data_IF_545174144198
#
_entry.id   IF_545174144198
#
_cell.length_a   1.000
_cell.length_b   1.000
_cell.length_c   1.000
_cell.angle_alpha   90.00
_cell.angle_beta   90.00
_cell.angle_gamma   90.00
#
_symmetry.space_group_name_H-M   'P 1'
#
loop_
_entity.id
_entity.type
_entity.pdbx_description
1 polymer ?
#
# COMPACT_ATOMS: atom_id res chain seq x y z
N UNK A 1 -23.80 5.15 4.46
CA UNK A 1 -23.79 5.01 3.44
C UNK A 1 -22.04 3.89 3.17
N UNK A 2 -22.22 2.89 3.09
CA UNK A 2 -20.10 2.50 2.60
C UNK A 2 -19.79 1.91 0.99
N UNK A 3 -18.76 2.44 0.91
CA UNK A 3 -18.21 1.69 -0.89
C UNK A 3 -17.17 1.08 -0.08
N UNK A 4 -16.92 -0.04 -1.43
CA UNK A 4 -15.45 -0.61 -1.16
C UNK A 4 -15.21 -1.18 -2.63
N UNK A 5 -13.83 -0.69 -2.94
CA UNK A 5 -13.29 -0.53 -4.33
C UNK A 5 -12.01 -1.70 -4.68
N UNK A 6 -11.71 -2.13 -5.25
CA UNK A 6 -10.18 -2.56 -5.35
C UNK A 6 -9.80 -2.60 -7.09
N UNK A 7 -8.32 -2.38 -7.41
CA UNK A 7 -8.21 -2.08 -8.26
C UNK A 7 -7.12 -3.21 -8.72
N UNK A 8 -6.73 -3.83 -10.41
CA UNK A 8 -5.80 -4.99 -10.39
C UNK A 8 -5.17 -4.15 -11.71
N UNK A 9 -4.15 -4.56 -12.26
CA UNK A 9 -3.55 -4.17 -13.54
C UNK A 9 -4.01 -5.28 -14.39
N UNK A 10 -3.95 -6.68 -13.81
CA UNK A 10 -4.30 -7.71 -15.26
C UNK A 10 -5.57 -8.03 -15.65
N UNK A 11 -6.68 -8.08 -14.58
CA UNK A 11 -8.16 -8.34 -14.45
C UNK A 11 -9.28 -7.92 -13.58
N UNK A 12 -10.66 -7.77 -13.70
CA UNK A 12 -11.60 -7.44 -13.44
C UNK A 12 -11.60 -9.07 -12.12
N UNK A 13 -11.28 -9.96 -12.43
CA UNK A 13 -11.16 -11.05 -11.46
C UNK A 13 -9.73 -10.79 -10.64
N UNK A 14 -8.58 -10.50 -11.23
CA UNK A 14 -7.66 -9.74 -10.00
C UNK A 14 -8.42 -8.58 -9.12
N UNK A 15 -9.06 -7.53 -9.75
CA UNK A 15 -9.33 -6.42 -8.71
C UNK A 15 -10.96 -7.16 -7.78
N UNK A 16 -11.55 -7.98 -7.93
CA UNK A 16 -12.19 -8.52 -7.28
C UNK A 16 -12.11 -9.51 -5.81
N UNK A 17 -10.71 -10.25 -6.06
CA UNK A 17 -9.96 -10.89 -5.51
C UNK A 17 -8.74 -10.16 -4.14
N UNK A 18 -8.03 -9.11 -5.09
CA UNK A 18 -7.35 -7.96 -4.27
C UNK A 18 -8.38 -7.21 -3.36
N UNK A 19 -9.43 -6.99 -3.92
CA UNK A 19 -10.66 -5.87 -2.84
C UNK A 19 -11.11 -7.03 -1.52
N UNK A 20 -10.78 -8.13 -2.01
CA UNK A 20 -11.62 -9.41 -1.04
C UNK A 20 -11.06 -9.82 0.19
N UNK A 21 -9.51 -10.13 -0.31
CA UNK A 21 -8.31 -10.24 0.66
C UNK A 21 -8.26 -8.82 1.26
N UNK A 22 -7.59 -7.98 0.74
CA UNK A 22 -7.50 -6.65 1.49
C UNK A 22 -8.34 -6.46 2.39
N UNK A 23 -9.70 -5.99 2.26
CA UNK A 23 -10.93 -5.61 2.76
C UNK A 23 -12.09 -6.31 2.80
N UNK A 24 -11.62 -7.48 3.80
CA UNK A 24 -12.70 -8.81 3.47
C UNK A 24 -14.12 -8.48 4.75
N UNK A 25 -14.62 -7.29 5.39
CA UNK A 25 -15.43 -6.78 6.45
C UNK A 25 -15.87 -5.84 5.78
N UNK A 26 -17.03 -5.16 6.13
CA UNK A 26 -17.43 -3.54 6.22
C UNK A 26 -17.50 -2.74 7.21
N UNK A 27 -16.29 -2.55 7.68
CA UNK A 27 -15.92 -1.98 8.72
C UNK A 27 -14.47 -0.77 8.03
N UNK A 28 -15.30 0.60 7.71
CA UNK A 28 -14.51 1.73 7.96
C UNK A 28 -13.67 2.06 8.36
N UNK A 29 -13.84 1.83 10.01
CA UNK A 29 -12.43 2.45 11.15
C UNK A 29 -11.72 1.48 10.86
N UNK A 30 -11.86 0.22 11.21
CA UNK A 30 -10.80 -0.83 11.08
C UNK A 30 -9.84 -0.92 9.80
N UNK A 31 -10.36 -0.84 8.81
CA UNK A 31 -9.33 -0.19 7.77
C UNK A 31 -8.56 0.74 7.80
N UNK A 32 -9.05 1.81 7.83
CA UNK A 32 -8.88 3.56 8.25
C UNK A 32 -7.08 3.16 9.64
N UNK A 33 -7.81 2.17 10.53
CA UNK A 33 -6.91 2.22 11.85
C UNK A 33 -5.71 1.40 11.63
N UNK A 34 -6.36 0.09 10.63
CA UNK A 34 -5.18 -0.73 9.70
C UNK A 34 -4.11 -0.17 9.26
N UNK A 35 -4.60 0.84 8.10
CA UNK A 35 -4.01 1.95 7.23
C UNK A 35 -2.97 2.71 8.30
N UNK A 36 -3.32 3.65 8.85
CA UNK A 36 -2.52 4.48 9.64
C UNK A 36 -1.39 3.32 10.64
N UNK A 37 -1.78 2.10 11.08
CA UNK A 37 -1.02 1.67 11.87
C UNK A 37 0.86 1.49 10.95
N UNK A 38 0.03 0.94 9.88
CA UNK A 38 1.07 0.20 8.72
C UNK A 38 2.39 1.85 8.39
N UNK A 39 1.45 3.04 8.51
CA UNK A 39 1.88 4.10 7.83
C UNK A 39 3.20 4.21 9.60
N UNK A 40 2.59 4.35 10.41
CA UNK A 40 3.51 4.38 11.80
C UNK A 40 4.32 3.78 11.69
N UNK A 41 4.54 2.40 12.00
CA UNK A 41 5.37 1.68 11.21
C UNK A 41 6.73 1.57 10.66
N UNK A 42 6.06 2.14 9.18
CA UNK A 42 7.15 2.22 8.11
C UNK A 42 8.25 3.53 8.83
N UNK A 43 6.95 4.73 9.31
CA UNK A 43 7.75 6.48 9.54
C UNK A 43 8.52 5.98 10.80
N UNK A 44 8.44 4.70 11.73
CA UNK A 44 9.27 4.90 12.63
C UNK A 44 10.14 3.79 12.20
N UNK A 45 10.80 3.47 11.39
CA UNK A 45 11.97 2.79 11.01
C UNK A 45 13.64 3.68 11.04
N UNK A 46 13.16 5.32 11.35
CA UNK A 46 14.01 5.85 11.31
C UNK A 46 13.71 7.22 12.67
N UNK A 47 14.60 7.06 13.79
CA UNK A 47 14.37 7.95 14.57
C UNK A 47 14.94 9.33 14.21
N UNK A 48 14.54 10.25 14.81
CA UNK A 48 15.79 11.67 15.17
C UNK A 48 15.46 12.33 16.28
N UNK A 49 16.63 12.74 17.01
CA UNK A 49 17.06 13.62 17.79
C UNK A 49 17.40 14.75 17.74
N UNK A 50 16.70 15.49 18.75
CA UNK A 50 17.61 16.87 18.18
C UNK A 50 17.31 17.98 17.22
N UNK A 51 15.93 18.02 16.87
CA UNK A 51 15.12 18.53 15.56
C UNK A 51 13.75 19.19 16.79
N UNK A 52 13.42 20.30 16.46
CA UNK A 52 12.12 21.25 16.54
C UNK A 52 11.08 20.40 16.29
N UNK A 53 9.82 20.63 16.21
CA UNK A 53 8.64 19.95 16.21
C UNK A 53 8.41 20.25 14.53
N UNK A 54 8.79 21.25 13.75
CA UNK A 54 8.62 21.68 12.35
C UNK A 54 9.57 21.03 11.97
N UNK A 55 10.76 20.59 12.33
CA UNK A 55 12.05 20.03 11.39
C UNK A 55 11.84 18.46 11.19
N UNK A 56 10.96 18.55 12.68
CA UNK A 56 10.29 16.76 12.26
C UNK A 56 9.14 16.16 11.70
N UNK A 57 8.18 17.38 11.37
CA UNK A 57 6.93 17.55 10.71
C UNK A 57 7.54 17.40 8.94
N UNK A 58 8.60 17.88 9.22
CA UNK A 58 9.16 18.60 7.06
C UNK A 58 10.05 16.67 7.02
N UNK A 59 10.74 16.18 8.17
CA UNK A 59 11.29 15.31 7.69
C UNK A 59 10.38 13.78 7.66
N UNK A 60 9.81 13.70 8.84
CA UNK A 60 8.45 12.19 8.63
C UNK A 60 7.34 12.85 7.11
N UNK A 61 7.05 13.89 6.74
CA UNK A 61 6.50 14.47 5.66
C UNK A 61 6.99 13.94 4.36
N UNK A 62 9.14 14.09 4.31
CA UNK A 62 9.57 13.82 3.40
C UNK A 62 9.76 12.52 2.64
N UNK A 63 9.52 11.91 4.41
CA UNK A 63 10.15 10.35 4.63
C UNK A 63 8.80 9.48 3.66
N UNK A 64 7.24 9.80 3.98
CA UNK A 64 5.99 9.52 3.64
C UNK A 64 6.10 9.40 2.33
N UNK A 65 6.96 10.97 1.49
CA UNK A 65 6.60 11.04 0.22
C UNK A 65 7.87 9.98 -0.48
N UNK A 66 8.79 9.79 0.27
CA UNK A 66 9.65 8.62 -0.57
C UNK A 66 9.36 7.02 -0.52
N UNK A 67 8.33 7.35 0.28
CA UNK A 67 8.05 5.63 0.26
C UNK A 67 6.62 5.16 -0.59
N UNK A 68 6.48 6.29 -1.20
CA UNK A 68 5.03 6.48 -1.98
C UNK A 68 5.34 5.17 -3.02
N UNK A 69 6.31 5.42 -3.68
CA UNK A 69 6.84 4.84 -5.38
C UNK A 69 8.06 4.33 -5.31
N UNK A 70 8.38 3.52 -5.20
CA UNK A 70 7.83 2.40 -6.17
C UNK A 70 6.47 1.55 -5.35
N UNK A 71 5.53 0.75 -6.16
CA UNK A 71 4.55 0.89 -5.66
C UNK A 71 4.45 -0.97 -5.83
N UNK A 72 3.39 -1.69 -4.93
CA UNK A 72 3.01 -2.85 -5.61
C UNK A 72 1.95 -2.97 -6.79
N UNK A 73 2.58 -3.80 -7.90
CA UNK A 73 1.70 -3.62 -8.99
C UNK A 73 1.04 -5.18 -9.74
N UNK A 74 1.39 -5.78 -8.20
CA UNK A 74 1.30 -7.39 -8.92
C UNK A 74 -0.23 -7.23 -8.03
N UNK A 75 -0.54 -8.26 -8.13
CA UNK A 75 -2.30 -8.94 -7.32
C UNK A 75 -2.37 -9.84 -6.68
N UNK A 76 -2.63 -10.14 -5.49
CA UNK A 76 -2.26 -11.00 -4.34
C UNK A 76 -1.94 -12.18 -4.99
N UNK A 77 -2.31 -12.86 -6.15
CA UNK A 77 -1.55 -13.99 -6.69
C UNK A 77 -0.35 -13.93 -7.24
N UNK A 78 0.23 -12.53 -7.08
CA UNK A 78 1.68 -12.21 -7.83
C UNK A 78 1.86 -12.27 -9.12
N UNK A 79 0.32 -12.31 -9.89
CA UNK A 79 0.44 -11.73 -11.14
C UNK A 79 0.74 -10.46 -11.42
N UNK A 80 1.16 -9.78 -12.59
CA UNK A 80 1.29 -8.99 -12.53
C UNK A 80 2.05 -8.13 -13.92
N UNK A 81 1.22 -7.00 -14.71
CA UNK A 81 1.66 -6.70 -16.25
C UNK A 81 2.87 -6.41 -16.35
N UNK A 82 3.83 -6.67 -17.05
CA UNK A 82 5.06 -6.98 -18.05
C UNK A 82 5.09 -5.44 -18.80
N UNK A 83 6.62 -4.99 -18.90
CA UNK A 83 6.77 -3.70 -19.71
C UNK A 83 6.24 -4.21 -21.16
N UNK A 84 6.07 -5.17 -21.76
CA UNK A 84 5.42 -5.56 -22.89
C UNK A 84 3.71 -5.78 -22.75
N UNK A 85 3.52 -5.47 -22.19
CA UNK A 85 1.78 -5.45 -22.04
C UNK A 85 1.20 -7.18 -21.38
N UNK A 86 2.22 -8.15 -21.62
CA UNK A 86 1.58 -9.37 -21.07
C UNK A 86 1.70 -9.63 -19.37
N UNK A 87 0.76 -10.50 -19.34
CA UNK A 87 0.22 -10.72 -17.52
C UNK A 87 1.95 -12.14 -16.88
N UNK A 88 2.93 -11.95 -16.09
CA UNK A 88 3.58 -12.54 -15.53
C UNK A 88 3.16 -12.55 -14.56
N UNK A 89 4.11 -13.57 -13.44
CA UNK A 89 3.69 -14.03 -12.45
C UNK A 89 5.04 -13.84 -11.50
N UNK A 90 4.87 -12.29 -10.35
CA UNK A 90 5.94 -13.13 -9.51
C UNK A 90 6.60 -14.16 -8.55
N UNK A 91 7.94 -14.87 -9.14
CA UNK A 91 8.16 -15.69 -8.37
C UNK A 91 9.54 -15.17 -7.66
N UNK A 92 9.87 -15.84 -6.45
CA UNK A 92 10.39 -15.51 -5.55
C UNK A 92 10.88 -14.04 -4.92
N UNK A 93 10.31 -13.00 -5.66
CA UNK A 93 10.50 -11.71 -4.74
C UNK A 93 8.51 -10.65 -4.63
N UNK A 94 8.67 -10.23 -3.07
CA UNK A 94 7.00 -10.06 -3.30
C UNK A 94 7.63 -8.39 -2.89
#
# INVERSE_FOLDING_TARGET
MLVKSGISFTSPAGARKNLSYDIPGWDFDEVRKRGRALSDDALNSIEIEGASDDERKIFYTAMYHAMIDPRIIADVDGNYTGADGKIHTADGYT
#
